data_IF_897234034901
#
_entry.id   IF_897234034901
#
_cell.length_a   1.000
_cell.length_b   1.000
_cell.length_c   1.000
_cell.angle_alpha   90.00
_cell.angle_beta   90.00
_cell.angle_gamma   90.00
#
_symmetry.space_group_name_H-M   'P 1'
#
loop_
_entity.id
_entity.type
_entity.pdbx_description
1 polymer ?
#
# COMPACT_ATOMS: atom_id res chain seq x y z
N UNK A 1 1.12 -29.87 -18.74
CA UNK A 1 1.21 -28.61 -18.74
C UNK A 1 1.62 -28.54 -16.74
N UNK A 2 0.70 -29.05 -15.96
CA UNK A 2 1.35 -28.54 -14.50
C UNK A 2 2.15 -29.58 -14.23
N UNK A 3 2.86 -30.31 -14.20
CA UNK A 3 4.70 -30.60 -14.39
C UNK A 3 5.65 -30.03 -15.13
N UNK A 4 5.35 -29.17 -16.06
CA UNK A 4 6.33 -28.42 -16.75
C UNK A 4 6.50 -27.20 -16.16
N UNK A 5 5.48 -26.56 -15.10
CA UNK A 5 5.58 -25.14 -14.19
C UNK A 5 6.58 -26.21 -12.97
N UNK A 6 6.20 -27.16 -12.18
CA UNK A 6 6.77 -27.56 -11.19
C UNK A 6 8.12 -27.84 -11.47
N UNK A 7 9.04 -28.30 -12.57
CA UNK A 7 10.07 -28.16 -13.07
C UNK A 7 10.84 -27.00 -13.46
N UNK A 8 10.30 -26.06 -13.80
CA UNK A 8 10.59 -24.71 -14.07
C UNK A 8 10.92 -24.10 -12.65
N UNK A 9 10.18 -24.44 -11.64
CA UNK A 9 10.46 -23.29 -10.45
C UNK A 9 11.34 -24.03 -9.53
N UNK A 10 11.32 -25.60 -9.74
CA UNK A 10 12.56 -26.33 -9.16
C UNK A 10 14.10 -26.02 -9.80
N UNK A 11 13.70 -25.47 -11.22
CA UNK A 11 15.28 -25.17 -12.31
C UNK A 11 15.39 -24.18 -11.13
N UNK A 12 14.66 -23.00 -10.77
CA UNK A 12 14.81 -21.71 -9.77
C UNK A 12 15.64 -22.12 -8.98
N UNK A 13 15.00 -22.99 -8.21
CA UNK A 13 15.58 -22.68 -6.93
C UNK A 13 16.88 -23.53 -7.24
N UNK A 14 17.17 -24.16 -8.04
CA UNK A 14 19.03 -24.88 -8.04
C UNK A 14 19.70 -23.87 -8.91
N UNK A 15 19.18 -22.65 -9.39
CA UNK A 15 19.80 -21.54 -10.38
C UNK A 15 20.60 -22.26 -11.65
N UNK A 16 19.49 -23.10 -12.41
CA UNK A 16 20.16 -24.00 -13.43
C UNK A 16 20.35 -22.99 -14.57
N UNK A 17 21.44 -23.66 -15.63
CA UNK A 17 21.28 -22.13 -16.88
C UNK A 17 20.17 -22.25 -17.82
N UNK A 18 19.80 -20.92 -18.17
CA UNK A 18 18.46 -21.05 -18.64
C UNK A 18 18.20 -21.54 -19.99
N UNK A 19 19.07 -22.31 -20.57
CA UNK A 19 18.64 -23.37 -21.59
C UNK A 19 17.65 -24.87 -21.44
N UNK A 20 17.70 -25.01 -19.80
CA UNK A 20 17.12 -26.25 -19.34
C UNK A 20 15.74 -25.57 -18.94
N UNK A 21 14.90 -24.71 -19.26
CA UNK A 21 14.21 -24.05 -18.81
C UNK A 21 12.72 -24.80 -19.67
N UNK A 22 11.83 -25.15 -19.59
CA UNK A 22 10.66 -25.97 -20.73
C UNK A 22 9.91 -24.91 -20.72
N UNK A 23 9.67 -24.47 -22.21
CA UNK A 23 8.80 -23.40 -22.87
C UNK A 23 8.34 -22.36 -22.25
N UNK A 24 9.10 -21.51 -21.73
CA UNK A 24 9.29 -20.21 -20.91
C UNK A 24 9.36 -19.08 -21.98
N UNK A 25 8.79 -17.84 -22.07
CA UNK A 25 8.90 -17.04 -23.17
C UNK A 25 9.74 -15.73 -21.97
N UNK A 26 9.16 -15.62 -21.27
CA UNK A 26 10.25 -15.05 -19.91
C UNK A 26 10.87 -15.91 -19.14
N UNK A 27 11.78 -15.15 -18.64
CA UNK A 27 13.07 -16.63 -17.86
C UNK A 27 12.79 -16.03 -16.66
N UNK A 28 12.79 -17.15 -14.97
CA UNK A 28 12.82 -16.29 -14.41
C UNK A 28 13.96 -16.15 -13.91
N UNK A 29 14.87 -15.01 -12.93
CA UNK A 29 15.73 -15.49 -11.81
C UNK A 29 16.12 -16.17 -10.54
N UNK A 30 16.78 -17.19 -10.98
CA UNK A 30 17.23 -18.51 -10.21
C UNK A 30 17.18 -18.09 -8.86
N UNK A 31 17.89 -18.71 -7.63
CA UNK A 31 18.16 -18.15 -6.29
C UNK A 31 19.80 -18.32 -6.51
N UNK A 32 20.48 -17.08 -6.06
CA UNK A 32 21.66 -16.90 -6.32
C UNK A 32 22.25 -17.50 -4.75
N UNK A 33 23.20 -18.17 -4.82
CA UNK A 33 23.44 -18.68 -3.64
C UNK A 33 24.69 -17.96 -3.05
N UNK A 34 25.15 -16.91 -3.60
CA UNK A 34 25.68 -15.93 -3.08
C UNK A 34 24.88 -14.75 -1.64
N UNK A 35 23.89 -14.59 -1.98
CA UNK A 35 22.78 -13.80 -1.54
C UNK A 35 22.00 -14.97 -0.68
N UNK A 36 21.78 -16.36 -0.87
CA UNK A 36 20.46 -16.55 0.18
C UNK A 36 21.28 -17.40 1.39
N UNK A 37 21.30 -17.61 2.83
CA UNK A 37 21.83 -18.43 3.76
C UNK A 37 21.44 -19.85 3.07
N UNK A 38 22.53 -20.50 3.76
CA UNK A 38 22.35 -21.68 2.95
C UNK A 38 21.21 -22.60 3.40
N UNK A 39 20.68 -22.47 4.82
CA UNK A 39 19.14 -23.39 5.50
C UNK A 39 18.45 -22.27 4.47
N UNK A 40 17.64 -21.24 3.89
CA UNK A 40 17.17 -21.28 3.29
C UNK A 40 17.15 -21.64 1.87
N UNK A 41 18.34 -22.16 1.04
CA UNK A 41 18.46 -22.68 0.01
C UNK A 41 18.22 -23.81 -0.07
N UNK A 42 18.69 -24.53 0.95
CA UNK A 42 18.21 -25.88 1.18
C UNK A 42 16.93 -26.59 1.40
N UNK A 43 15.74 -25.23 1.98
CA UNK A 43 14.76 -25.46 2.62
C UNK A 43 14.15 -25.05 0.76
N UNK A 44 14.24 -24.31 0.31
CA UNK A 44 13.75 -23.74 -1.55
C UNK A 44 14.09 -25.37 -1.94
N UNK A 45 14.94 -25.57 -1.96
CA UNK A 45 15.39 -26.96 -3.17
C UNK A 45 14.77 -28.08 -2.55
N UNK A 46 14.74 -28.66 -1.07
CA UNK A 46 13.89 -29.65 -0.95
C UNK A 46 12.51 -29.74 -1.04
N UNK A 47 11.91 -28.10 -0.96
CA UNK A 47 10.25 -28.33 -1.42
C UNK A 47 10.13 -28.28 -2.36
N UNK A 48 10.72 -27.93 -3.28
CA UNK A 48 10.74 -28.39 -5.08
C UNK A 48 11.21 -29.42 -5.58
N UNK A 49 12.08 -29.85 -4.81
CA UNK A 49 12.02 -31.61 -4.76
C UNK A 49 10.71 -32.57 -4.35
N UNK A 50 10.52 -32.29 -3.44
CA UNK A 50 9.31 -33.17 -2.97
C UNK A 50 8.32 -32.93 -3.41
N UNK A 51 7.92 -31.38 -4.01
CA UNK A 51 6.64 -31.08 -4.75
C UNK A 51 6.64 -32.07 -6.50
N UNK A 52 8.14 -32.03 -6.81
CA UNK A 52 7.78 -32.78 -8.25
C UNK A 52 7.71 -34.13 -7.96
N UNK A 53 8.34 -35.05 -6.38
CA UNK A 53 8.27 -36.47 -6.48
C UNK A 53 6.98 -36.54 -6.00
N UNK A 54 6.20 -36.04 -5.18
CA UNK A 54 4.90 -35.95 -4.38
C UNK A 54 4.26 -35.75 -5.91
N UNK A 55 3.95 -35.37 -7.04
CA UNK A 55 3.21 -34.66 -7.94
C UNK A 55 3.28 -35.76 -8.50
N UNK A 56 4.27 -36.66 -9.17
CA UNK A 56 4.71 -37.40 -9.83
C UNK A 56 3.85 -39.02 -9.72
N UNK A 57 3.99 -39.05 -8.21
CA UNK A 57 3.22 -40.15 -7.26
C UNK A 57 1.93 -39.82 -7.52
N UNK A 58 1.40 -38.72 -7.26
CA UNK A 58 -0.04 -38.78 -7.00
C UNK A 58 -0.93 -37.92 -7.63
N UNK A 59 -0.27 -37.44 -8.59
CA UNK A 59 -0.64 -36.40 -9.53
C UNK A 59 -1.13 -34.98 -8.99
N UNK A 60 -1.84 -33.56 -9.41
CA UNK A 60 -2.19 -32.71 -8.84
C UNK A 60 -3.45 -32.30 -9.15
N UNK A 61 -4.51 -31.62 -8.27
CA UNK A 61 -5.71 -31.47 -8.24
C UNK A 61 -5.83 -30.59 -9.47
N UNK A 62 -5.20 -29.18 -9.12
CA UNK A 62 -4.97 -28.31 -9.88
C UNK A 62 -4.19 -28.17 -10.63
N UNK A 63 -4.64 -27.58 -12.02
CA UNK A 63 -3.43 -27.19 -12.61
C UNK A 63 -2.87 -25.92 -12.74
N UNK A 64 -3.37 -24.99 -11.94
CA UNK A 64 -2.90 -23.17 -11.67
C UNK A 64 -3.05 -22.97 -9.65
N UNK A 65 -2.09 -22.97 -8.91
CA UNK A 65 -2.47 -22.59 -7.65
C UNK A 65 -2.29 -21.25 -7.03
N UNK A 66 -1.19 -20.63 -7.71
CA UNK A 66 -1.37 -18.97 -7.73
C UNK A 66 -1.45 -18.08 -8.30
N UNK A 67 -2.41 -16.97 -8.19
CA UNK A 67 -2.31 -16.03 -9.09
C UNK A 67 -2.43 -14.77 -8.19
N UNK A 68 -1.68 -13.58 -8.52
CA UNK A 68 -1.73 -12.31 -7.91
C UNK A 68 -2.76 -11.40 -8.66
N UNK A 69 -3.81 -11.40 -7.92
CA UNK A 69 -4.98 -10.49 -8.50
C UNK A 69 -4.98 -9.54 -7.95
N UNK A 70 -5.53 -7.94 -8.25
CA UNK A 70 -6.03 -7.00 -7.73
C UNK A 70 -6.56 -7.29 -6.56
N UNK A 71 -6.11 -6.21 -5.29
CA UNK A 71 -6.76 -6.72 -4.04
C UNK A 71 -7.15 -5.27 -3.16
N UNK A 72 -7.44 -4.35 -4.73
CA UNK A 72 -8.07 -2.91 -3.82
C UNK A 72 -9.28 -3.02 -3.38
N UNK A 73 -10.19 -4.12 -2.93
CA UNK A 73 -10.94 -3.53 -2.04
C UNK A 73 -10.93 -4.63 -0.69
N UNK A 74 -10.62 -5.52 -0.94
CA UNK A 74 -9.78 -6.47 0.51
C UNK A 74 -8.54 -5.52 1.44
N UNK A 75 -7.73 -4.79 0.27
CA UNK A 75 -6.48 -4.27 0.75
C UNK A 75 -7.06 -2.92 1.50
N UNK A 76 -7.65 -2.65 1.29
CA UNK A 76 -8.06 -1.62 2.26
C UNK A 76 -9.30 -1.65 3.33
N UNK A 77 -9.93 -2.81 3.56
CA UNK A 77 -10.43 -3.52 4.47
C UNK A 77 -9.16 -4.04 5.55
N UNK A 78 -8.21 -4.28 5.04
CA UNK A 78 -7.04 -4.63 5.81
C UNK A 78 -5.96 -4.04 6.05
N UNK A 79 -6.54 -2.40 6.05
CA UNK A 79 -5.21 -1.06 6.31
C UNK A 79 -4.18 -1.34 5.50
N UNK A 80 -3.95 -2.15 4.68
CA UNK A 80 -2.43 -2.06 3.62
C UNK A 80 -2.29 -0.89 2.92
N UNK A 81 -1.26 -0.68 2.82
CA UNK A 81 -0.30 0.85 2.23
C UNK A 81 -0.54 0.79 0.92
N UNK A 82 -0.47 -1.03 0.41
CA UNK A 82 -0.36 -1.00 -0.99
C UNK A 82 -1.87 -1.76 -1.36
N UNK A 83 -2.37 -1.73 -2.73
CA UNK A 83 -3.76 -2.46 -2.93
C UNK A 83 -3.26 -4.05 -3.51
N UNK A 84 -1.85 -4.32 -3.31
CA UNK A 84 -1.28 -5.92 -4.05
C UNK A 84 0.07 -5.37 -4.13
N UNK A 85 1.09 -5.74 -5.28
CA UNK A 85 2.45 -6.07 -5.14
C UNK A 85 2.80 -4.64 -5.89
N UNK A 86 1.63 -3.59 -6.51
CA UNK A 86 2.01 -2.28 -6.92
C UNK A 86 2.86 -1.59 -6.21
N UNK A 87 3.59 -0.67 -6.58
CA UNK A 87 4.48 0.35 -5.54
C UNK A 87 3.43 1.57 -5.51
N UNK A 88 2.89 1.95 -4.05
CA UNK A 88 2.55 3.14 -3.42
C UNK A 88 2.09 4.00 -4.56
N UNK A 89 0.78 4.37 -5.09
CA UNK A 89 0.68 5.61 -6.22
C UNK A 89 0.67 6.90 -5.29
N UNK A 90 0.47 6.87 -3.95
CA UNK A 90 0.20 8.32 -3.20
C UNK A 90 0.70 8.12 -1.75
N UNK A 91 1.33 9.43 -1.32
CA UNK A 91 1.43 9.44 0.50
C UNK A 91 -0.04 9.71 0.80
N UNK A 92 -0.80 10.35 0.42
CA UNK A 92 -2.46 10.55 1.04
C UNK A 92 -3.58 10.11 -0.31
N UNK A 93 -3.94 8.87 0.11
CA UNK A 93 -5.00 8.60 -0.99
C UNK A 93 -6.40 9.18 -0.06
N UNK A 94 -7.38 9.15 -1.21
CA UNK A 94 -8.70 9.35 -1.05
C UNK A 94 -9.65 8.04 -1.51
N UNK A 95 -10.58 7.32 -0.52
CA UNK A 95 -11.63 6.79 -1.14
C UNK A 95 -12.97 7.18 -1.01
N UNK A 96 -13.50 7.72 -1.81
CA UNK A 96 -15.25 7.98 -2.17
C UNK A 96 -15.81 6.31 -1.41
N UNK A 97 -16.71 6.73 -0.52
CA UNK A 97 -17.45 5.68 -0.17
C UNK A 97 -18.60 5.91 -0.95
N UNK A 98 -19.41 4.33 -0.58
CA UNK A 98 -20.69 4.74 -1.75
C UNK A 98 -21.98 5.47 -0.84
N UNK A 99 -21.77 5.87 0.51
CA UNK A 99 -22.53 6.24 0.96
C UNK A 99 -22.72 7.64 1.21
N UNK A 100 -21.25 8.28 0.17
CA UNK A 100 -21.23 10.04 0.79
C UNK A 100 -19.91 9.68 1.50
N UNK A 101 -19.04 11.07 1.37
CA UNK A 101 -17.83 11.43 2.23
C UNK A 101 -16.72 10.47 1.46
N UNK A 102 -15.56 10.72 2.26
CA UNK A 102 -13.83 10.34 1.61
C UNK A 102 -13.58 9.80 2.69
N UNK A 103 -12.89 8.49 2.72
CA UNK A 103 -12.02 7.79 3.38
C UNK A 103 -10.24 8.17 3.43
N UNK A 104 -9.63 8.70 4.18
CA UNK A 104 -8.08 9.19 4.00
C UNK A 104 -7.33 8.13 4.61
N UNK A 105 -6.74 7.73 3.62
CA UNK A 105 -6.04 6.59 3.78
C UNK A 105 -4.06 7.32 4.00
N UNK A 106 -3.45 7.22 4.78
CA UNK A 106 -2.03 7.70 4.68
C UNK A 106 -1.03 6.88 4.80
N UNK A 107 -0.07 6.67 4.21
CA UNK A 107 0.53 5.47 3.95
C UNK A 107 1.59 5.53 5.42
N UNK A 108 1.69 4.69 5.72
CA UNK A 108 2.32 4.47 6.88
C UNK A 108 4.05 4.08 6.84
N UNK A 109 4.00 3.69 6.08
CA UNK A 109 5.75 3.79 5.88
C UNK A 109 6.58 4.73 5.84
N UNK A 110 5.54 6.06 5.33
CA UNK A 110 6.56 7.55 5.33
C UNK A 110 7.43 7.81 6.39
N UNK A 111 6.72 7.82 7.50
CA UNK A 111 7.40 7.87 8.80
C UNK A 111 8.66 7.06 9.12
N UNK A 112 8.26 5.64 8.93
CA UNK A 112 9.55 4.81 8.80
C UNK A 112 11.17 5.27 7.70
N UNK A 113 10.31 5.36 7.00
CA UNK A 113 11.12 6.10 6.03
C UNK A 113 12.01 7.04 6.47
N UNK A 114 11.62 8.03 6.59
CA UNK A 114 12.04 9.25 7.06
C UNK A 114 12.83 8.79 8.44
N UNK A 115 12.76 8.52 9.57
CA UNK A 115 13.36 7.90 10.34
C UNK A 115 14.86 7.40 9.92
N UNK A 116 14.53 5.98 9.29
CA UNK A 116 15.73 5.33 8.55
C UNK A 116 16.19 6.20 7.95
N UNK A 117 16.07 7.50 7.05
CA UNK A 117 17.32 8.26 6.06
C UNK A 117 17.33 9.55 7.60
N UNK A 118 16.69 9.54 8.85
CA UNK A 118 17.87 10.12 10.06
C UNK A 118 17.32 11.45 10.31
N UNK A 119 16.00 11.77 9.65
CA UNK A 119 15.17 12.85 10.27
C UNK A 119 14.72 12.87 11.89
N UNK A 120 14.60 14.12 12.24
CA UNK A 120 14.48 14.32 13.42
C UNK A 120 12.69 13.59 13.71
N UNK A 121 12.50 13.57 14.79
CA UNK A 121 11.00 13.82 15.44
C UNK A 121 10.00 15.31 14.82
N UNK A 122 10.88 16.05 14.91
CA UNK A 122 9.73 17.64 14.78
C UNK A 122 9.96 17.69 13.13
N UNK A 123 10.95 17.41 12.63
CA UNK A 123 10.96 17.38 11.31
C UNK A 123 9.92 16.18 10.51
N UNK A 124 9.61 15.07 10.93
CA UNK A 124 9.04 13.89 10.55
C UNK A 124 7.51 14.70 11.17
N UNK A 125 7.00 15.13 12.05
CA UNK A 125 6.05 15.32 12.18
C UNK A 125 5.63 16.48 11.27
N UNK A 126 6.45 17.68 10.86
CA UNK A 126 5.94 19.01 9.62
C UNK A 126 5.82 17.99 7.96
N UNK A 127 6.56 17.06 8.13
CA UNK A 127 6.70 16.25 6.61
C UNK A 127 5.18 15.55 6.31
N UNK A 128 4.96 15.32 7.53
CA UNK A 128 3.84 13.96 8.02
C UNK A 128 2.41 15.35 7.82
N UNK A 129 2.32 16.46 8.51
CA UNK A 129 1.29 17.70 8.54
C UNK A 129 1.14 18.50 7.51
N UNK A 130 2.41 18.67 6.44
CA UNK A 130 2.54 19.06 5.15
C UNK A 130 1.93 17.81 4.06
N UNK A 131 1.71 17.05 4.43
CA UNK A 131 1.47 15.90 3.38
C UNK A 131 0.14 15.07 3.79
N UNK A 132 -0.56 15.42 5.10
CA UNK A 132 -2.19 14.97 5.39
C UNK A 132 -2.93 16.25 5.35
N UNK A 133 -2.17 17.43 5.77
CA UNK A 133 -3.04 18.27 6.40
C UNK A 133 -3.05 18.76 7.63
N UNK A 134 -2.85 19.89 8.36
CA UNK A 134 -2.77 20.45 9.66
C UNK A 134 -3.99 19.51 10.24
N UNK A 135 -5.38 19.86 9.66
CA UNK A 135 -6.25 19.50 10.49
C UNK A 135 -6.96 20.80 11.49
N UNK A 136 -6.65 21.39 10.92
CA UNK A 136 -6.76 23.12 11.48
C UNK A 136 -6.57 24.50 11.40
N UNK A 137 -7.26 25.37 11.48
CA UNK A 137 -7.14 26.96 10.57
C UNK A 137 -6.40 28.00 11.58
N UNK A 138 -5.16 27.30 12.26
CA UNK A 138 -4.30 27.75 13.26
C UNK A 138 -2.81 27.56 12.72
N UNK A 139 -2.49 28.93 12.56
CA UNK A 139 -0.87 29.30 11.44
C UNK A 139 -1.29 29.25 9.86
N UNK A 140 -2.76 29.01 9.32
CA UNK A 140 -3.09 29.31 7.75
C UNK A 140 -2.57 30.64 7.70
N UNK A 141 -2.35 31.11 6.29
CA UNK A 141 -1.40 32.56 5.80
C UNK A 141 -3.15 33.50 5.66
N UNK A 142 -4.15 32.32 4.58
CA UNK A 142 -5.22 33.04 3.80
C UNK A 142 -6.34 32.81 4.85
N UNK A 143 -6.72 31.37 4.91
CA UNK A 143 -7.79 30.84 5.47
C UNK A 143 -7.95 30.70 6.99
N UNK A 144 -8.22 31.48 7.83
CA UNK A 144 -7.90 31.59 9.09
C UNK A 144 -9.04 31.83 10.31
N UNK A 145 -9.07 31.80 11.23
CA UNK A 145 -10.14 32.11 12.54
C UNK A 145 -10.37 33.82 12.02
N UNK A 146 -9.13 34.56 12.16
CA UNK A 146 -9.42 36.09 12.35
C UNK A 146 -10.17 36.42 10.33
N UNK A 147 -9.68 35.93 9.41
CA UNK A 147 -9.99 36.43 8.33
C UNK A 147 -11.41 35.87 8.09
N UNK A 148 -11.86 34.77 8.57
CA UNK A 148 -13.27 33.86 8.73
C UNK A 148 -14.11 35.03 9.58
N UNK A 149 -14.01 35.20 10.68
CA UNK A 149 -14.55 36.84 11.42
C UNK A 149 -14.93 37.76 11.12
N UNK A 150 -13.74 37.96 10.25
CA UNK A 150 -13.69 39.23 8.94
C UNK A 150 -14.92 39.33 8.01
N UNK A 151 -15.25 37.97 7.66
CA UNK A 151 -16.04 37.56 6.89
C UNK A 151 -17.47 37.18 7.63
N UNK A 152 -17.40 37.48 8.41
CA UNK A 152 -18.89 37.24 8.99
C UNK A 152 -19.50 36.07 9.26
N UNK A 153 -18.41 34.75 9.60
CA UNK A 153 -18.79 33.84 10.20
C UNK A 153 -18.46 33.74 12.13
N UNK A 154 -19.42 33.22 12.78
CA UNK A 154 -19.15 33.31 14.19
C UNK A 154 -18.53 32.03 14.40
N UNK A 155 -18.09 32.20 15.52
CA UNK A 155 -17.03 31.23 16.29
C UNK A 155 -17.83 29.90 16.61
N UNK A 156 -18.89 29.46 16.50
CA UNK A 156 -19.29 28.49 16.56
C UNK A 156 -19.31 27.86 15.08
N UNK A 157 -19.78 28.62 14.10
CA UNK A 157 -19.65 28.10 12.50
C UNK A 157 -18.56 27.68 12.55
N UNK A 158 -17.18 28.50 12.88
CA UNK A 158 -15.55 28.17 12.81
C UNK A 158 -15.00 26.82 13.04
N UNK A 159 -15.72 26.83 14.61
CA UNK A 159 -15.44 25.35 15.20
C UNK A 159 -16.06 24.21 14.35
N UNK A 160 -17.48 24.36 13.76
CA UNK A 160 -18.19 23.33 13.43
C UNK A 160 -17.64 22.32 11.97
N UNK A 161 -17.19 23.71 11.21
CA UNK A 161 -16.08 23.92 10.08
C UNK A 161 -14.74 23.13 10.60
N UNK A 162 -14.21 23.23 11.23
CA UNK A 162 -12.71 23.11 11.83
C UNK A 162 -12.47 21.09 12.17
N UNK A 163 -13.75 20.91 13.35
CA UNK A 163 -14.00 19.78 13.46
C UNK A 163 -14.09 19.08 12.13
N UNK A 164 -14.47 19.06 11.11
CA UNK A 164 -14.98 18.51 10.04
C UNK A 164 -13.25 18.23 8.69
N UNK A 165 -12.15 18.87 9.47
CA UNK A 165 -11.49 19.11 8.28
C UNK A 165 -10.50 18.10 8.28
N UNK A 166 -10.61 17.06 9.07
CA UNK A 166 -9.76 15.62 9.21
C UNK A 166 -10.40 14.50 8.00
N UNK A 167 -11.78 15.08 7.65
CA UNK A 167 -12.61 13.72 7.26
C UNK A 167 -12.93 14.46 5.83
N UNK A 168 -12.88 15.68 5.65
CA UNK A 168 -12.98 16.19 4.07
C UNK A 168 -11.87 16.29 2.96
N UNK A 169 -12.44 15.75 1.95
CA UNK A 169 -11.02 15.96 0.93
C UNK A 169 -10.63 17.38 0.65
N UNK A 170 -11.69 17.79 0.26
CA UNK A 170 -10.84 19.60 -0.05
C UNK A 170 -11.93 20.35 0.98
N UNK A 171 -10.83 21.42 1.53
CA UNK A 171 -11.36 22.30 2.26
C UNK A 171 -12.82 23.15 2.24
N UNK A 172 -13.11 23.30 0.77
CA UNK A 172 -14.52 23.85 0.03
C UNK A 172 -16.20 22.14 0.73
N UNK A 173 -15.37 21.30 0.81
CA UNK A 173 -16.18 19.82 1.36
C UNK A 173 -17.18 20.71 2.78
N UNK A 174 -15.98 21.62 3.88
CA UNK A 174 -15.97 21.67 4.99
C UNK A 174 -16.75 22.91 4.90
N UNK A 175 -17.09 23.78 3.78
CA UNK A 175 -17.83 24.89 3.92
C UNK A 175 -19.08 24.83 2.81
N UNK A 176 -19.66 23.68 3.71
CA UNK A 176 -21.01 22.96 2.78
C UNK A 176 -22.48 23.85 3.64
N UNK A 177 -23.58 23.51 3.12
CA UNK A 177 -24.96 24.32 3.80
C UNK A 177 -25.17 23.43 4.89
N UNK A 178 -24.95 22.06 4.77
CA UNK A 178 -25.64 21.26 5.79
C UNK A 178 -24.84 21.75 7.35
N UNK A 179 -23.70 22.36 7.33
CA UNK A 179 -22.79 22.74 8.30
C UNK A 179 -22.80 23.72 8.84
N UNK A 180 -23.14 24.86 7.74
CA UNK A 180 -23.27 26.11 7.82
C UNK A 180 -24.51 26.72 7.92
N UNK A 181 -25.85 26.38 7.65
CA UNK A 181 -26.95 26.73 6.81
C UNK A 181 -27.02 27.05 6.21
N UNK A 182 -28.07 28.24 5.68
CA UNK A 182 -28.25 29.02 4.90
C UNK A 182 -27.75 30.31 4.93
#
# INVERSE_FOLDING_TARGET
MTFKVIRNHRRAAYNVKTSEYEGLTIRPQGIDTRFCPQDMLTAAREVWDNALEMGEHYGYRNAQVTVIAPTGTIGLVMDCDTTGIEPDFAIVKYKKLAGGGYFKIVNQSVRKALVKLGYTETEIEEITKYSKGHGTFAGCPEINKATLLEKGFTEEKIKLVEDQLDDVFDIKFAFNKWTLGE
#
